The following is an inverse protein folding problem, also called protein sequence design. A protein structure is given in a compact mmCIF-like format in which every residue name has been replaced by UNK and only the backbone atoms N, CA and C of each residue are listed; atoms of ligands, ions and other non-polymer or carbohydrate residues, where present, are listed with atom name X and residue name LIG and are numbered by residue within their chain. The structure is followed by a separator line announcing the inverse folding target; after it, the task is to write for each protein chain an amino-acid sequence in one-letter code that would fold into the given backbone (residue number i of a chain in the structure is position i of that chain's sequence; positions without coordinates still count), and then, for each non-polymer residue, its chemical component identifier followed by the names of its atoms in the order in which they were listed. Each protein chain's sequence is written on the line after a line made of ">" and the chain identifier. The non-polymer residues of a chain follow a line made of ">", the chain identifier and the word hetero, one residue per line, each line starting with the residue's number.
data_IF_809119192278
#
_entry.id   IF_809119192278
#
_cell.length_a   1.000
_cell.length_b   1.000
_cell.length_c   1.000
_cell.angle_alpha   90.00
_cell.angle_beta   90.00
_cell.angle_gamma   90.00
#
_symmetry.space_group_name_H-M   'P 1'
#
loop_
_entity.id
_entity.type
_entity.pdbx_description
1 polymer ?
#
# COMPACT_ATOMS: atom_id res chain seq x y z
N UNK A 1 -2.33 16.99 21.88
CA UNK A 1 -4.45 17.57 21.71
C UNK A 1 -4.07 16.94 20.13
N UNK A 2 -5.03 15.26 20.13
CA UNK A 2 -5.58 14.76 19.33
C UNK A 2 -6.44 15.47 18.05
N UNK A 3 -6.05 15.13 17.16
CA UNK A 3 -6.87 15.65 16.15
C UNK A 3 -8.39 15.33 15.57
N UNK A 4 -8.87 16.56 15.35
CA UNK A 4 -10.70 16.78 15.62
C UNK A 4 -10.63 15.77 14.78
N UNK A 5 -12.33 15.09 14.69
CA UNK A 5 -13.01 14.06 14.04
C UNK A 5 -12.69 14.40 12.48
N UNK A 6 -13.03 15.56 12.45
CA UNK A 6 -13.38 16.34 11.12
C UNK A 6 -11.85 16.32 10.39
N UNK A 7 -10.53 17.21 11.38
CA UNK A 7 -9.62 16.69 10.32
C UNK A 7 -8.77 15.84 10.46
N UNK A 8 -9.59 14.43 10.60
CA UNK A 8 -9.10 13.22 10.27
C UNK A 8 -10.25 12.57 8.96
N UNK A 9 -11.23 13.12 8.59
CA UNK A 9 -11.96 13.00 7.64
C UNK A 9 -11.03 13.66 6.26
N UNK A 10 -11.18 14.83 6.98
CA UNK A 10 -10.28 16.19 5.89
C UNK A 10 -9.03 15.26 5.23
N UNK A 11 -7.90 15.42 5.92
CA UNK A 11 -6.76 14.66 6.01
C UNK A 11 -6.97 12.97 5.05
N UNK A 12 -7.67 12.40 5.54
CA UNK A 12 -8.03 11.13 4.69
C UNK A 12 -8.64 11.50 3.17
N UNK A 13 -9.44 12.41 3.24
CA UNK A 13 -10.37 12.77 1.80
C UNK A 13 -8.84 13.31 0.78
N UNK A 14 -8.34 14.45 1.56
CA UNK A 14 -7.32 14.91 0.90
C UNK A 14 -5.99 13.64 -0.21
N UNK A 15 -5.91 12.62 0.42
CA UNK A 15 -4.63 11.30 -0.48
C UNK A 15 -6.03 11.02 -1.57
N UNK A 16 -7.12 11.41 -1.81
CA UNK A 16 -8.50 10.79 -3.24
C UNK A 16 -7.49 11.23 -4.32
N UNK A 17 -7.84 10.90 -5.33
CA UNK A 17 -7.79 11.83 -6.93
C UNK A 17 -8.55 12.82 -7.02
N UNK A 18 -8.11 13.69 -7.82
CA UNK A 18 -8.43 15.36 -7.92
C UNK A 18 -9.91 15.47 -8.29
N UNK A 19 -10.64 14.79 -8.72
CA UNK A 19 -11.80 14.38 -9.15
C UNK A 19 -13.14 13.68 -8.22
N UNK A 20 -12.35 12.59 -7.38
CA UNK A 20 -12.82 12.05 -6.19
C UNK A 20 -12.57 12.99 -5.36
N UNK A 21 -11.95 13.10 -4.67
CA UNK A 21 -11.96 14.51 -3.75
C UNK A 21 -12.63 15.37 -4.15
N UNK A 22 -13.18 16.02 -5.15
CA UNK A 22 -13.61 17.06 -5.07
C UNK A 22 -15.01 16.60 -4.87
N UNK A 23 -15.27 15.43 -5.57
CA UNK A 23 -16.29 14.53 -4.61
C UNK A 23 -17.31 14.62 -3.38
N UNK A 24 -16.04 14.27 -3.04
CA UNK A 24 -15.52 13.78 -1.50
C UNK A 24 -15.55 14.84 -0.48
N UNK A 25 -14.64 16.13 -0.70
CA UNK A 25 -15.29 17.29 -0.04
C UNK A 25 -16.64 17.59 0.32
N UNK A 26 -17.29 17.62 -1.35
CA UNK A 26 -18.82 18.06 -1.48
C UNK A 26 -20.22 17.19 -0.46
N UNK A 27 -19.59 15.69 -0.59
CA UNK A 27 -20.02 15.10 0.13
C UNK A 27 -19.96 15.08 1.88
N UNK A 28 -18.60 16.02 1.87
CA UNK A 28 -18.50 16.03 3.56
C UNK A 28 -18.72 17.04 4.26
N UNK A 29 -18.89 17.93 3.46
CA UNK A 29 -19.46 19.41 3.64
C UNK A 29 -21.43 19.46 3.72
N UNK A 30 -22.03 18.67 3.32
CA UNK A 30 -23.43 17.42 2.67
C UNK A 30 -23.32 17.08 4.82
N UNK A 31 -22.51 16.16 4.84
CA UNK A 31 -22.29 15.12 6.32
C UNK A 31 -22.73 16.42 7.34
N UNK A 32 -21.97 17.36 7.48
CA UNK A 32 -21.51 18.75 8.46
C UNK A 32 -23.33 19.41 8.43
N UNK A 33 -23.54 19.69 7.04
CA UNK A 33 -24.88 20.77 7.27
C UNK A 33 -25.72 19.76 7.57
N UNK A 34 -26.01 18.50 7.64
CA UNK A 34 -26.93 17.68 8.08
C UNK A 34 -26.92 16.69 9.21
N UNK A 35 -25.87 16.69 10.62
CA UNK A 35 -25.58 16.73 11.70
C UNK A 35 -25.39 15.00 11.50
N UNK A 36 -24.59 14.15 10.49
CA UNK A 36 -24.20 13.19 10.07
C UNK A 36 -22.62 12.80 10.73
N UNK A 37 -22.94 11.86 11.60
CA UNK A 37 -21.53 11.33 11.73
C UNK A 37 -20.89 10.35 11.48
N UNK A 38 -19.97 10.42 10.47
CA UNK A 38 -19.08 9.27 9.79
C UNK A 38 -17.66 9.72 10.13
N UNK A 39 -16.93 8.49 9.41
CA UNK A 39 -15.42 8.24 9.52
C UNK A 39 -15.33 7.80 8.18
N UNK A 40 -14.18 8.42 7.65
CA UNK A 40 -13.64 8.20 6.42
C UNK A 40 -12.50 7.45 6.77
N UNK A 41 -12.75 6.32 7.23
CA UNK A 41 -11.82 4.94 7.43
C UNK A 41 -10.86 4.62 6.83
N UNK A 42 -10.70 4.83 4.92
CA UNK A 42 -9.81 4.36 4.62
C UNK A 42 -9.93 4.86 3.15
N UNK A 43 -8.84 5.41 2.54
CA UNK A 43 -9.15 5.95 0.87
C UNK A 43 -8.01 5.37 0.22
N UNK A 44 -6.37 5.58 0.42
CA UNK A 44 -5.67 4.92 -0.47
C UNK A 44 -5.23 3.50 -0.13
N UNK A 45 -4.91 2.64 -1.02
CA UNK A 45 -4.36 1.12 -0.58
C UNK A 45 -3.23 1.32 -1.48
N UNK A 46 -2.29 0.29 -1.20
CA UNK A 46 -1.12 0.09 -1.69
C UNK A 46 -1.34 -1.08 -2.85
N UNK A 47 -0.27 -1.52 -3.59
CA UNK A 47 -0.61 -2.88 -4.29
C UNK A 47 -0.51 -3.80 -3.13
N UNK A 48 0.54 -4.14 -2.44
CA UNK A 48 0.96 -4.76 -1.54
C UNK A 48 -0.99 -5.20 -0.96
N UNK A 49 -1.07 -3.87 0.37
CA UNK A 49 -2.49 -4.17 0.79
C UNK A 49 -3.36 -5.21 -0.09
N UNK A 50 -3.56 -4.04 -1.28
CA UNK A 50 -4.84 -4.98 -2.35
C UNK A 50 -4.23 -6.87 -2.46
N UNK A 51 -3.10 -6.74 -2.82
CA UNK A 51 -2.72 -7.90 -2.76
C UNK A 51 -3.08 -8.98 -1.49
N UNK A 52 -2.91 -8.35 -0.53
CA UNK A 52 -2.97 -9.20 0.81
C UNK A 52 -4.94 -9.45 0.88
N UNK A 53 -4.79 -8.15 0.66
CA UNK A 53 -6.82 -8.24 0.78
C UNK A 53 -7.36 -9.46 -0.50
N UNK A 54 -6.75 -9.48 -1.66
CA UNK A 54 -6.51 -10.54 -2.63
C UNK A 54 -6.37 -11.65 -1.83
N UNK A 55 -5.45 -11.73 -1.40
CA UNK A 55 -5.08 -13.58 -0.97
C UNK A 55 -5.87 -13.88 -0.20
N UNK A 56 -5.80 -12.82 0.93
CA UNK A 56 -6.89 -13.12 2.28
C UNK A 56 -8.27 -13.24 1.84
N UNK A 57 -9.10 -13.13 0.91
CA UNK A 57 -10.38 -13.28 0.31
C UNK A 57 -10.98 -11.98 0.68
N UNK A 58 -10.56 -11.40 1.18
CA UNK A 58 -11.10 -10.14 1.69
C UNK A 58 -11.44 -9.14 1.01
N UNK A 59 -10.65 -9.57 -0.81
CA UNK A 59 -11.17 -8.93 -2.07
C UNK A 59 -11.45 -9.60 -3.12
N UNK A 60 -12.20 -9.63 -4.15
CA UNK A 60 -11.95 -10.92 -5.02
C UNK A 60 -11.36 -10.28 -6.66
N UNK A 61 -10.63 -9.27 -6.52
CA UNK A 61 -10.00 -8.64 -7.65
C UNK A 61 -8.70 -8.14 -7.11
N UNK A 62 -7.69 -8.21 -7.94
CA UNK A 62 -6.78 -6.83 -7.79
C UNK A 62 -6.74 -5.78 -8.61
N UNK A 63 -7.73 -5.59 -9.29
CA UNK A 63 -8.44 -3.76 -9.92
C UNK A 63 -9.12 -3.56 -8.50
N UNK A 64 -8.66 -2.46 -7.72
CA UNK A 64 -9.30 -1.79 -6.91
C UNK A 64 -9.15 -0.38 -6.75
N UNK A 65 -10.48 0.26 -7.13
CA UNK A 65 -10.58 1.90 -7.21
C UNK A 65 -9.61 2.78 -5.91
N UNK A 66 -9.46 1.67 -5.09
CA UNK A 66 -8.54 2.26 -3.92
C UNK A 66 -6.62 3.21 -4.20
N UNK A 67 -6.35 1.20 -5.26
CA UNK A 67 -5.01 1.75 -5.90
C UNK A 67 -4.93 3.00 -6.84
N UNK A 68 -6.19 3.62 -7.56
CA UNK A 68 -6.07 4.47 -7.99
C UNK A 68 -6.50 5.88 -7.74
N UNK A 69 -6.94 5.95 -6.10
CA UNK A 69 -7.59 7.18 -5.16
C UNK A 69 -8.87 7.56 -6.13
N UNK A 70 -9.73 6.74 -6.28
CA UNK A 70 -10.93 6.84 -7.08
C UNK A 70 -11.76 5.75 -5.85
N UNK A 71 -11.47 5.91 -4.43
CA UNK A 71 -12.93 4.81 -3.46
C UNK A 71 -11.85 5.32 -1.70
N UNK A 72 -13.08 5.46 -1.52
CA UNK A 72 -13.04 5.82 0.34
C UNK A 72 -13.58 4.47 0.74
N UNK A 73 -13.90 3.83 1.83
CA UNK A 73 -14.38 3.10 2.83
C UNK A 73 -14.74 3.92 3.84
N UNK A 74 -16.11 4.05 4.13
CA UNK A 74 -16.67 5.06 5.29
C UNK A 74 -17.52 3.82 6.29
N UNK A 75 -17.40 4.72 7.75
CA UNK A 75 -18.20 3.78 8.94
C UNK A 75 -18.40 4.76 9.38
N UNK A 76 -20.22 4.57 9.95
CA UNK A 76 -20.67 5.57 10.61
C UNK A 76 -21.02 5.81 12.01
N UNK A 77 -20.96 6.60 13.04
CA UNK A 77 -20.68 6.82 14.32
C UNK A 77 -21.16 7.57 14.90
N UNK A 78 -20.97 7.35 16.49
CA UNK A 78 -21.88 7.91 17.54
C UNK A 78 -21.08 9.52 17.92
N UNK A 79 -21.36 10.17 18.40
CA UNK A 79 -21.43 11.31 19.09
C UNK A 79 -19.82 11.62 19.67
N UNK A 80 -19.50 10.41 20.17
CA UNK A 80 -18.14 10.36 21.02
C UNK A 80 -16.83 9.17 19.74
N UNK A 81 -17.54 9.46 18.59
CA UNK A 81 -16.51 8.83 17.50
C UNK A 81 -16.18 7.33 17.36
N UNK A 82 -17.60 6.68 18.37
CA UNK A 82 -17.10 5.33 17.94
C UNK A 82 -17.89 4.41 17.15
N UNK A 83 -17.16 3.58 16.23
CA UNK A 83 -17.29 3.20 14.89
C UNK A 83 -18.75 2.02 15.22
N UNK A 84 -19.42 2.69 14.10
CA UNK A 84 -20.99 1.50 14.53
C UNK A 84 -21.23 1.21 12.98
N UNK A 85 -20.51 -0.15 12.68
CA UNK A 85 -20.21 -0.79 11.53
C UNK A 85 -21.44 -1.71 11.27
N UNK A 86 -22.32 -1.70 12.07
CA UNK A 86 -24.20 -2.30 11.55
C UNK A 86 -25.07 -1.12 10.73
N UNK A 87 -24.61 0.16 11.70
CA UNK A 87 -25.42 1.02 11.18
C UNK A 87 -26.07 1.74 9.85
N UNK A 88 -25.41 1.23 8.53
CA UNK A 88 -25.59 1.82 6.99
C UNK A 88 -27.36 1.65 6.95
N UNK A 89 -28.30 1.18 7.76
CA UNK A 89 -29.77 0.91 7.49
C UNK A 89 -30.10 2.33 8.19
N UNK A 90 -29.30 2.77 9.16
CA UNK A 90 -30.05 3.99 9.92
C UNK A 90 -30.61 5.38 8.57
N UNK A 91 -31.92 6.11 8.79
CA UNK A 91 -32.21 6.95 8.26
C UNK A 91 -31.72 7.98 7.44
N UNK A 92 -30.58 8.94 8.35
CA UNK A 92 -29.75 9.70 8.36
C UNK A 92 -28.20 9.01 7.69
N UNK A 93 -28.00 8.04 7.61
CA UNK A 93 -26.52 7.22 6.82
C UNK A 93 -27.38 6.70 5.48
N UNK A 94 -28.43 6.36 5.06
CA UNK A 94 -29.37 6.46 3.54
C UNK A 94 -29.52 7.84 3.09
N UNK A 95 -29.11 8.81 3.97
CA UNK A 95 -29.77 10.41 3.44
C UNK A 95 -27.96 10.26 2.78
N UNK A 96 -26.98 10.30 3.53
CA UNK A 96 -25.63 10.28 3.72
C UNK A 96 -25.11 9.48 1.96
N UNK A 97 -25.58 8.24 2.06
CA UNK A 97 -25.52 7.11 0.46
C UNK A 97 -26.21 7.68 -0.30
N UNK A 98 -27.42 8.31 -0.45
CA UNK A 98 -28.25 8.69 -1.63
C UNK A 98 -27.42 10.11 -1.95
N UNK A 99 -27.16 10.80 -1.21
CA UNK A 99 -26.03 12.42 -1.08
C UNK A 99 -24.66 12.07 -2.06
N UNK A 100 -23.86 10.63 -1.37
CA UNK A 100 -22.93 10.28 -2.57
C UNK A 100 -23.45 9.38 -3.50
N UNK A 101 -23.84 9.15 -3.83
CA UNK A 101 -24.67 8.65 -5.07
C UNK A 101 -24.86 9.77 -6.21
N UNK A 102 -25.64 10.85 -5.66
CA UNK A 102 -25.90 11.80 -6.34
C UNK A 102 -24.22 12.88 -6.57
N UNK A 103 -23.36 12.49 -6.24
CA UNK A 103 -22.45 13.42 -6.35
C UNK A 103 -21.43 12.26 -7.00
N UNK A 104 -22.02 11.36 -7.70
CA UNK A 104 -21.46 10.26 -8.84
C UNK A 104 -20.45 8.82 -8.10
N UNK A 105 -20.54 8.81 -6.89
CA UNK A 105 -19.95 7.63 -6.41
C UNK A 105 -21.33 6.23 -6.48
N UNK A 106 -20.31 5.03 -6.69
CA UNK A 106 -21.18 4.08 -6.45
C UNK A 106 -21.41 3.52 -5.34
N UNK A 107 -22.13 2.72 -4.59
CA UNK A 107 -22.17 2.53 -3.11
C UNK A 107 -21.99 0.77 -3.36
N UNK A 108 -20.81 0.39 -2.27
CA UNK A 108 -20.67 -1.19 -2.41
C UNK A 108 -21.81 -1.92 -1.59
N UNK A 109 -22.90 -1.05 -0.63
CA UNK A 109 -23.82 -2.17 0.00
C UNK A 109 -24.90 -2.28 -1.30
N UNK A 110 -25.12 -1.91 -2.11
CA UNK A 110 -25.91 -2.45 -3.65
C UNK A 110 -25.31 -3.61 -4.21
N UNK A 111 -24.55 -3.76 -4.36
CA UNK A 111 -23.62 -4.68 -4.97
C UNK A 111 -24.69 -5.51 -5.13
N UNK A 112 -24.59 -6.66 -6.18
CA UNK A 112 -25.36 -8.15 -5.78
C UNK A 112 -24.65 -8.93 -5.76
N UNK A 113 -23.43 -8.89 -5.24
CA UNK A 113 -22.47 -10.07 -5.72
C UNK A 113 -21.23 -9.22 -4.69
N UNK A 114 -20.78 -9.82 -3.23
CA UNK A 114 -19.57 -9.27 -2.94
C UNK A 114 -20.44 -7.84 -1.79
N UNK A 115 -21.32 -7.86 -1.41
CA UNK A 115 -21.96 -6.80 -0.45
C UNK A 115 -20.60 -6.03 0.16
N UNK A 116 -20.09 -4.61 -0.05
CA UNK A 116 -19.42 -4.04 0.55
C UNK A 116 -20.05 -2.63 1.42
N UNK A 117 -20.52 -2.97 2.42
CA UNK A 117 -21.45 -1.46 2.76
C UNK A 117 -20.00 -0.54 3.28
N UNK A 118 -18.78 -0.22 3.79
CA UNK A 118 -18.10 0.68 4.02
C UNK A 118 -17.86 1.14 2.38
N UNK A 119 -17.83 0.75 0.85
CA UNK A 119 -17.35 1.25 0.04
C UNK A 119 -18.09 2.20 -0.76
N UNK A 120 -17.40 2.88 -1.48
CA UNK A 120 -17.74 3.88 -2.12
C UNK A 120 -16.52 4.01 -3.54
N UNK A 121 -17.07 3.94 -4.44
CA UNK A 121 -16.27 4.18 -5.39
C UNK A 121 -16.11 5.63 -6.45
N UNK A 122 -15.71 6.36 -7.23
CA UNK A 122 -16.19 6.94 -7.97
C UNK A 122 -15.29 6.45 -9.61
N UNK A 123 -16.35 6.25 -10.26
CA UNK A 123 -15.80 5.95 -11.56
C UNK A 123 -15.75 7.27 -12.66
N UNK A 124 -14.76 8.19 -12.75
CA UNK A 124 -14.88 9.30 -13.21
C UNK A 124 -13.77 8.68 -14.60
N UNK A 125 -14.95 8.56 -15.73
CA UNK A 125 -14.45 8.21 -17.12
C UNK A 125 -14.13 6.69 -17.31
N UNK A 126 -13.62 6.31 -16.02
CA UNK A 126 -13.34 4.57 -15.78
C UNK A 126 -12.61 4.75 -14.78
N UNK A 127 -11.69 3.09 -14.83
CA UNK A 127 -10.99 3.09 -13.98
C UNK A 127 -9.70 3.78 -13.72
N UNK A 128 -8.68 4.14 -12.90
CA UNK A 128 -7.33 5.05 -12.82
C UNK A 128 -7.11 5.89 -14.25
N UNK A 129 -8.32 6.86 -13.79
CA UNK A 129 -8.90 8.10 -15.09
C UNK A 129 -8.20 9.21 -14.43
N UNK A 130 -8.71 8.92 -13.36
CA UNK A 130 -8.79 10.27 -12.30
C UNK A 130 -7.41 10.07 -12.30
N UNK A 131 -7.00 11.94 -11.93
CA UNK A 131 -5.15 12.43 -12.23
C UNK A 131 -4.98 12.29 -10.45
N UNK A 132 -3.81 12.98 -10.37
CA UNK A 132 -3.69 13.86 -8.93
C UNK A 132 -2.52 14.78 -9.03
N UNK A 133 -3.30 16.12 -10.03
CA UNK A 133 -2.57 17.11 -9.81
C UNK A 133 -1.29 17.98 -8.56
N UNK A 134 -0.28 18.46 -9.74
CA UNK A 134 1.17 18.54 -9.08
C UNK A 134 0.77 19.89 -8.10
N UNK A 135 -0.14 20.42 -7.64
CA UNK A 135 -0.17 22.04 -7.00
C UNK A 135 -1.00 21.50 -6.31
N UNK A 136 -1.13 20.38 -5.12
CA UNK A 136 -1.96 20.40 -4.34
C UNK A 136 -1.00 21.05 -3.06
N UNK A 137 -1.22 21.98 -2.03
CA UNK A 137 -0.16 22.77 -1.37
C UNK A 137 0.01 20.79 0.02
N UNK A 138 1.35 21.02 0.26
CA UNK A 138 1.83 19.88 1.08
C UNK A 138 1.25 20.07 2.34
N UNK A 139 0.09 18.99 2.60
CA UNK A 139 -0.04 19.20 4.05
C UNK A 139 0.93 18.15 4.88
N UNK A 140 1.73 19.20 5.65
CA UNK A 140 2.62 18.52 6.50
C UNK A 140 1.56 17.22 7.75
N UNK A 141 1.22 16.26 7.79
CA UNK A 141 1.20 15.71 8.96
C UNK A 141 1.78 14.20 9.01
N UNK A 142 2.41 14.06 10.24
CA UNK A 142 3.14 12.86 10.80
C UNK A 142 2.00 11.74 10.52
N UNK A 143 2.86 10.49 9.99
CA UNK A 143 1.66 9.37 10.26
C UNK A 143 1.57 9.10 11.66
N UNK A 144 0.47 8.92 12.41
CA UNK A 144 0.08 7.91 13.28
C UNK A 144 0.01 6.53 12.69
N UNK A 145 0.68 5.32 13.21
CA UNK A 145 0.33 4.00 13.12
C UNK A 145 -1.37 3.42 13.56
N UNK A 146 -1.78 3.15 13.04
CA UNK A 146 -3.03 2.02 13.55
C UNK A 146 -2.47 0.96 12.97
N UNK A 147 -2.96 -0.03 13.74
CA UNK A 147 -2.89 -1.27 14.02
C UNK A 147 -4.41 -1.73 13.53
N UNK A 148 -4.59 -3.00 12.75
CA UNK A 148 -5.88 -3.46 12.38
C UNK A 148 -5.93 -4.47 13.33
N UNK A 149 -7.74 -4.41 14.11
CA UNK A 149 -8.12 -5.54 14.76
C UNK A 149 -8.60 -6.74 14.26
N UNK A 150 -7.15 -8.01 14.11
CA UNK A 150 -7.51 -9.13 13.57
C UNK A 150 -9.02 -9.85 13.28
N UNK A 151 -9.19 -9.92 12.27
CA UNK A 151 -10.56 -10.89 12.26
C UNK A 151 -10.28 -12.61 12.38
N UNK A 152 -10.66 -12.53 13.32
CA UNK A 152 -10.86 -14.51 13.49
C UNK A 152 -10.46 -15.24 12.62
N UNK A 153 -9.89 -16.30 12.90
CA UNK A 153 -9.51 -17.34 11.83
C UNK A 153 -10.20 -18.63 11.58
N UNK A 154 -10.52 -19.15 10.69
CA UNK A 154 -10.83 -20.01 10.30
C UNK A 154 -10.21 -20.88 8.84
N UNK A 155 -9.40 -21.92 9.86
CA UNK A 155 -8.85 -23.22 9.05
C UNK A 155 -7.74 -23.50 7.77
N UNK A 156 -7.03 -24.15 7.77
CA UNK A 156 -5.82 -23.60 6.56
C UNK A 156 -5.78 -24.13 5.13
N UNK A 157 -5.64 -23.28 4.71
CA UNK A 157 -5.51 -23.40 2.82
C UNK A 157 -4.64 -24.07 2.28
N UNK A 158 -4.46 -25.42 1.35
CA UNK A 158 -3.59 -25.64 0.68
C UNK A 158 -2.91 -25.32 -0.32
N UNK A 159 -2.83 -23.58 -0.33
CA UNK A 159 -2.11 -22.95 -1.31
C UNK A 159 -0.91 -22.82 -1.13
N UNK A 160 0.46 -23.51 -2.13
CA UNK A 160 1.76 -23.32 -2.26
C UNK A 160 2.27 -22.00 -2.11
N UNK A 161 1.19 -20.83 -2.55
CA UNK A 161 1.82 -20.13 -2.46
C UNK A 161 2.63 -19.15 -4.22
N UNK A 162 3.05 -18.08 -3.98
CA UNK A 162 4.02 -17.92 -5.01
C UNK A 162 5.16 -18.48 -5.73
N UNK A 163 5.69 -19.20 -6.42
CA UNK A 163 6.81 -20.05 -6.46
C UNK A 163 7.62 -19.24 -6.62
N UNK A 164 7.67 -17.80 -7.04
CA UNK A 164 8.82 -17.07 -7.50
C UNK A 164 9.32 -16.48 -6.06
N UNK A 165 8.45 -16.34 -5.21
CA UNK A 165 8.47 -15.83 -3.82
C UNK A 165 9.22 -17.15 -2.79
N UNK A 166 8.33 -18.58 -3.25
CA UNK A 166 9.06 -19.54 -2.33
C UNK A 166 10.33 -19.32 -2.56
N UNK A 167 10.89 -19.17 -3.85
CA UNK A 167 12.50 -19.57 -4.36
C UNK A 167 13.56 -18.72 -3.69
N UNK A 168 12.53 -16.83 -3.93
CA UNK A 168 13.34 -16.18 -3.11
C UNK A 168 13.59 -16.28 -1.58
N UNK A 169 12.25 -16.57 -0.86
CA UNK A 169 12.17 -17.40 0.35
C UNK A 169 13.59 -17.83 0.54
N UNK A 170 13.53 -19.31 -0.17
CA UNK A 170 14.90 -20.02 -0.09
C UNK A 170 16.03 -19.79 -0.29
N UNK A 171 15.97 -18.72 -0.97
CA UNK A 171 17.32 -18.36 -1.23
C UNK A 171 17.97 -17.20 -0.50
N UNK A 172 17.02 -16.75 0.40
CA UNK A 172 17.33 -15.36 1.57
C UNK A 172 18.35 -16.86 2.44
N UNK A 173 17.36 -18.07 3.04
CA UNK A 173 17.57 -18.87 3.70
C UNK A 173 18.71 -19.37 3.48
N UNK A 174 19.28 -19.77 2.22
CA UNK A 174 21.00 -19.96 1.83
C UNK A 174 21.79 -18.94 1.93
N UNK A 175 21.37 -17.92 2.01
CA UNK A 175 22.77 -17.18 1.00
C UNK A 175 22.71 -16.40 2.56
N UNK A 176 21.75 -15.90 3.60
CA UNK A 176 21.76 -15.22 4.76
C UNK A 176 21.41 -15.56 5.88
N UNK A 177 20.98 -16.90 6.33
CA UNK A 177 20.74 -17.47 7.09
C UNK A 177 19.82 -17.21 8.35
N UNK A 178 18.97 -16.83 6.92
CA UNK A 178 17.20 -15.57 7.20
C UNK A 178 16.05 -16.90 8.53
N UNK A 179 16.44 -18.31 7.95
CA UNK A 179 15.43 -18.94 8.83
C UNK A 179 14.40 -18.72 8.88
N UNK A 180 13.47 -17.87 7.85
CA UNK A 180 12.13 -17.84 7.38
C UNK A 180 12.05 -19.31 6.79
N UNK A 181 10.20 -19.13 7.10
CA UNK A 181 9.59 -20.32 6.09
C UNK A 181 9.56 -19.73 4.98
N UNK A 182 9.85 -21.00 3.63
CA UNK A 182 9.54 -20.61 2.31
C UNK A 182 8.48 -21.51 2.03
N UNK A 183 7.07 -20.48 1.76
CA UNK A 183 5.94 -20.72 1.93
C UNK A 183 5.55 -19.53 0.76
N UNK A 184 6.13 -19.14 -0.40
CA UNK A 184 5.61 -18.02 -0.94
C UNK A 184 5.07 -16.97 -1.05
N UNK A 185 4.60 -16.58 0.31
CA UNK A 185 4.48 -15.34 0.57
C UNK A 185 5.13 -14.26 1.10
N UNK A 186 4.90 -12.57 0.57
CA UNK A 186 5.91 -12.01 0.70
C UNK A 186 5.42 -11.31 2.10
N UNK A 187 5.73 -11.45 3.34
CA UNK A 187 5.55 -11.35 4.75
C UNK A 187 6.26 -10.06 4.98
N UNK A 188 6.20 -10.18 6.82
CA UNK A 188 7.57 -9.05 7.31
C UNK A 188 8.55 -9.74 7.75
N UNK A 189 8.34 -10.99 7.56
CA UNK A 189 9.62 -12.08 7.89
C UNK A 189 10.42 -12.03 6.86
N UNK A 190 9.83 -11.91 5.54
CA UNK A 190 10.61 -11.89 3.38
C UNK A 190 11.19 -10.87 3.89
N UNK A 191 10.28 -9.63 4.21
CA UNK A 191 10.75 -8.10 4.11
C UNK A 191 11.93 -8.20 4.71
N UNK A 192 12.39 -8.60 6.20
CA UNK A 192 13.30 -8.76 7.06
C UNK A 192 14.29 -9.05 6.56
N UNK A 193 14.16 -10.36 5.86
CA UNK A 193 15.26 -11.10 5.15
C UNK A 193 16.10 -10.71 4.14
N UNK A 194 15.10 -10.29 3.10
CA UNK A 194 15.38 -9.52 2.67
C UNK A 194 16.29 -8.33 2.96
N UNK A 195 15.88 -7.16 4.10
CA UNK A 195 16.94 -6.19 4.22
C UNK A 195 18.19 -6.89 5.26
N UNK A 196 17.99 -7.57 5.61
CA UNK A 196 19.22 -8.72 6.29
C UNK A 196 20.35 -8.43 5.55
N UNK A 197 19.61 -9.21 4.15
CA UNK A 197 20.56 -9.62 2.78
C UNK A 197 20.86 -8.14 2.09
N UNK A 198 20.22 -6.91 2.53
CA UNK A 198 20.94 -5.41 2.23
C UNK A 198 22.15 -5.61 3.12
N UNK A 199 21.88 -5.14 4.23
CA UNK A 199 22.95 -5.17 5.31
C UNK A 199 24.00 -6.01 5.32
N UNK A 200 24.10 -7.41 4.97
CA UNK A 200 25.22 -7.60 4.59
C UNK A 200 25.75 -7.59 3.39
N UNK A 201 25.56 -7.62 2.48
CA UNK A 201 26.07 -6.96 1.22
C UNK A 201 26.29 -5.72 1.37
N UNK A 202 25.79 -4.62 1.80
CA UNK A 202 26.34 -3.10 2.32
C UNK A 202 28.37 -3.59 3.19
N UNK A 203 27.80 -4.35 4.11
CA UNK A 203 28.78 -5.42 4.82
C UNK A 203 30.43 -5.05 4.02
N UNK A 204 29.48 -6.68 3.21
CA UNK A 204 30.70 -6.92 2.53
C UNK A 204 31.33 -6.75 1.10
N UNK A 205 30.78 -5.24 0.48
CA UNK A 205 30.90 -4.76 -0.59
C UNK A 205 31.43 -3.33 -0.22
N UNK A 206 30.98 -2.85 0.44
CA UNK A 206 31.51 -1.29 0.77
C UNK A 206 31.86 -1.02 2.37
N UNK A 207 32.30 -2.48 2.95
CA UNK A 207 32.61 -2.08 4.42
C UNK A 207 31.79 -1.16 5.51
N UNK A 208 30.38 -1.69 5.48
CA UNK A 208 29.68 -0.42 6.09
C UNK A 208 29.71 -0.64 7.51
N UNK A 209 30.46 -1.46 8.13
CA UNK A 209 30.18 -2.50 9.79
C UNK A 209 28.71 -1.90 10.36
N UNK A 210 27.65 -2.83 9.57
CA UNK A 210 26.28 -2.81 10.13
C UNK A 210 26.04 -3.64 11.04
N UNK A 211 25.59 -3.09 12.13
CA UNK A 211 24.55 -4.63 12.28
C UNK A 211 23.32 -5.35 11.28
N UNK A 212 23.79 -6.29 11.31
CA UNK A 212 22.50 -7.27 10.16
C UNK A 212 21.27 -8.06 10.86
N UNK A 213 20.55 -6.79 11.25
CA UNK A 213 19.09 -7.21 12.19
C UNK A 213 18.10 -7.11 11.64
N UNK A 214 17.90 -6.79 10.18
CA UNK A 214 16.92 -6.47 9.13
C UNK A 214 16.03 -5.82 9.81
N UNK A 215 16.33 -4.80 10.16
CA UNK A 215 16.31 -3.22 10.62
C UNK A 215 16.08 -2.22 10.14
N UNK A 216 15.78 -1.35 8.95
CA UNK A 216 15.80 -0.45 8.69
C UNK A 216 16.33 0.96 9.64
N UNK A 217 17.10 1.36 9.08
CA UNK A 217 17.92 2.43 10.31
C UNK A 217 18.63 3.37 9.81
N UNK A 218 19.26 4.48 10.47
CA UNK A 218 20.17 5.66 9.83
C UNK A 218 21.79 5.59 9.55
N UNK A 219 21.75 4.28 10.06
CA UNK A 219 23.52 3.82 9.73
C UNK A 219 23.32 2.86 8.28
N UNK A 220 22.15 2.07 8.28
CA UNK A 220 21.93 1.00 6.91
C UNK A 220 20.81 2.54 6.01
N UNK A 221 20.86 3.12 6.17
CA UNK A 221 20.61 4.24 5.02
C UNK A 221 21.53 5.35 4.62
N UNK A 222 23.08 5.28 5.20
CA UNK A 222 23.95 6.18 5.31
C UNK A 222 24.92 5.18 4.65
N UNK A 223 25.19 3.89 4.67
CA UNK A 223 25.93 3.22 4.38
C UNK A 223 25.35 2.68 2.35
N UNK A 224 24.02 3.05 2.16
CA UNK A 224 23.66 2.38 1.07
C UNK A 224 24.68 3.07 -0.31
N UNK A 225 25.06 2.31 -1.43
CA UNK A 225 25.33 2.36 -2.70
C UNK A 225 24.59 2.91 -3.41
N UNK A 226 24.49 3.38 -4.21
CA UNK A 226 23.81 4.22 -5.49
C UNK A 226 24.02 2.87 -6.49
N UNK A 227 22.58 2.02 -6.63
CA UNK A 227 22.96 0.91 -7.74
C UNK A 227 21.98 1.26 -9.33
N UNK A 228 22.64 0.78 -10.47
CA UNK A 228 22.06 0.95 -11.50
C UNK A 228 21.80 -0.06 -12.63
N UNK A 229 21.71 0.12 -13.88
CA UNK A 229 21.77 -0.45 -15.22
C UNK A 229 23.27 -1.16 -15.15
N UNK A 230 23.42 -2.41 -15.20
CA UNK A 230 25.21 -3.03 -15.43
C UNK A 230 25.35 -3.34 -14.27
N UNK A 231 24.82 -2.84 -12.63
CA UNK A 231 25.40 -3.47 -11.40
C UNK A 231 25.26 -4.94 -11.66
N UNK A 232 25.78 -6.09 -11.13
CA UNK A 232 25.75 -7.34 -11.01
C UNK A 232 26.13 -7.73 -9.51
N UNK A 233 25.70 -9.09 -8.95
CA UNK A 233 25.50 -10.26 -7.94
C UNK A 233 24.58 -10.00 -6.73
N UNK A 234 25.10 -10.20 -5.80
CA UNK A 234 23.84 -10.16 -4.62
C UNK A 234 23.19 -8.77 -4.53
N UNK A 235 23.99 -7.85 -4.70
CA UNK A 235 23.15 -6.21 -4.72
C UNK A 235 21.79 -6.51 -5.52
N UNK A 236 22.11 -6.42 -6.58
CA UNK A 236 21.57 -6.47 -7.86
C UNK A 236 20.58 -7.99 -7.80
N UNK A 237 20.29 -8.71 -7.07
CA UNK A 237 19.51 -9.81 -6.90
C UNK A 237 18.48 -9.54 -5.71
N UNK A 238 19.24 -8.86 -4.58
CA UNK A 238 17.67 -8.29 -3.46
C UNK A 238 17.04 -7.10 -4.29
N UNK A 239 17.76 -6.26 -4.95
CA UNK A 239 17.04 -5.37 -5.71
C UNK A 239 15.87 -5.99 -6.31
N UNK A 240 16.09 -6.92 -7.79
CA UNK A 240 15.10 -7.50 -8.19
C UNK A 240 14.09 -8.60 -7.61
N UNK A 241 14.66 -9.27 -6.32
CA UNK A 241 14.01 -10.22 -5.17
C UNK A 241 12.18 -9.18 -4.82
N UNK A 242 13.29 -7.93 -3.87
CA UNK A 242 12.58 -6.78 -3.39
C UNK A 242 11.38 -6.04 -4.53
N UNK A 243 11.92 -5.68 -5.71
CA UNK A 243 11.33 -5.38 -6.89
C UNK A 243 9.86 -6.72 -7.04
N UNK A 244 10.23 -7.43 -6.79
CA UNK A 244 8.93 -8.61 -7.49
C UNK A 244 8.18 -8.76 -6.32
N UNK A 245 8.73 -9.07 -4.76
CA UNK A 245 7.97 -8.52 -3.75
C UNK A 245 6.77 -7.82 -3.47
N UNK A 246 7.26 -6.63 -4.45
CA UNK A 246 5.73 -4.93 -4.96
C UNK A 246 5.51 -5.17 -5.59
N UNK A 247 5.52 -6.10 -6.29
CA UNK A 247 4.67 -6.35 -7.73
C UNK A 247 5.32 -6.16 -8.91
N UNK A 248 6.67 -5.04 -8.62
CA UNK A 248 7.02 -5.09 -10.08
C UNK A 248 8.19 -6.32 -10.81
N UNK A 249 7.71 -6.71 -11.31
CA UNK A 249 8.41 -8.06 -12.36
C UNK A 249 9.86 -7.68 -13.08
N UNK A 250 11.01 -8.08 -12.63
CA UNK A 250 12.61 -7.42 -12.91
C UNK A 250 12.65 -8.10 -14.54
N UNK A 251 11.60 -9.23 -14.96
CA UNK A 251 12.00 -10.44 -15.68
C UNK A 251 13.29 -10.90 -15.71
N UNK A 252 13.62 -11.64 -14.31
CA UNK A 252 14.20 -12.39 -14.05
C UNK A 252 14.83 -11.87 -12.76
N UNK A 253 15.03 -13.22 -12.04
CA UNK A 253 15.92 -12.80 -10.06
C UNK A 253 17.30 -13.28 -10.51
N UNK A 254 18.15 -13.29 -11.28
CA UNK A 254 19.07 -13.54 -11.86
C UNK A 254 20.63 -13.21 -10.78
N UNK A 255 20.18 -11.63 -10.14
CA UNK A 255 21.35 -11.29 -9.95
C UNK A 255 22.25 -10.08 -10.89
N UNK A 256 21.44 -9.94 -12.24
CA UNK A 256 22.10 -8.86 -13.31
C UNK A 256 20.99 -7.94 -13.74
N UNK A 257 21.41 -6.36 -13.19
CA UNK A 257 20.77 -5.61 -13.23
C UNK A 257 20.78 -4.99 -14.77
N UNK A 258 20.03 -6.12 -15.21
CA UNK A 258 19.98 -5.53 -17.10
C UNK A 258 17.96 -4.39 -17.20
N UNK A 259 17.86 -4.50 -18.78
CA UNK A 259 17.10 -3.27 -19.06
C UNK A 259 15.28 -4.22 -18.28
N UNK A 260 15.25 -5.32 -17.97
CA UNK A 260 14.18 -5.39 -17.33
C UNK A 260 13.83 -5.28 -15.96
N UNK A 261 15.28 -5.20 -15.03
CA UNK A 261 15.30 -4.39 -14.07
C UNK A 261 14.93 -2.78 -13.62
N UNK A 262 15.78 -2.55 -14.90
CA UNK A 262 16.07 -1.17 -15.16
C UNK A 262 13.84 -0.37 -15.15
N UNK A 263 13.48 -1.03 -16.26
CA UNK A 263 12.17 -0.70 -16.25
C UNK A 263 11.21 -1.42 -15.07
N UNK A 264 11.05 -2.10 -14.00
CA UNK A 264 10.94 -2.69 -13.04
C UNK A 264 11.25 -1.29 -11.72
N UNK A 265 12.22 -0.71 -12.23
CA UNK A 265 12.66 0.44 -11.27
C UNK A 265 12.04 1.65 -11.43
N UNK A 266 11.78 1.84 -12.86
CA UNK A 266 11.23 2.91 -13.52
C UNK A 266 9.53 2.98 -12.92
N UNK A 267 8.86 1.74 -13.46
CA UNK A 267 7.52 1.59 -12.72
C UNK A 267 7.51 1.58 -11.38
N UNK A 268 8.05 1.29 -10.08
CA UNK A 268 8.12 1.11 -9.09
C UNK A 268 8.86 2.79 -8.59
N UNK A 269 9.61 3.68 -8.93
CA UNK A 269 9.56 4.76 -8.78
C UNK A 269 8.56 5.95 -9.11
N UNK A 270 7.71 6.25 -10.41
CA UNK A 270 6.57 6.25 -10.75
C UNK A 270 5.33 5.78 -9.74
N UNK A 271 5.39 4.97 -9.55
CA UNK A 271 4.33 4.35 -8.41
C UNK A 271 4.50 4.97 -6.80
N UNK A 272 5.36 4.70 -6.62
CA UNK A 272 5.99 5.97 -5.53
C UNK A 272 6.72 7.11 -5.15
N UNK A 273 5.81 7.94 -6.44
CA UNK A 273 6.08 9.27 -6.80
C UNK A 273 7.66 9.81 -6.40
N UNK A 274 8.72 8.80 -6.83
CA UNK A 274 9.72 9.05 -6.89
C UNK A 274 10.39 9.60 -8.42
N UNK A 275 11.81 10.25 -8.43
CA UNK A 275 12.01 10.60 -9.50
C UNK A 275 12.05 9.34 -10.51
N UNK A 276 11.91 9.29 -11.42
CA UNK A 276 11.78 7.95 -12.54
C UNK A 276 13.01 8.05 -13.22
N UNK A 277 14.66 7.91 -12.67
CA UNK A 277 15.85 7.99 -13.22
C UNK A 277 16.06 6.40 -13.80
N UNK A 278 15.78 5.43 -13.21
CA UNK A 278 15.89 3.83 -13.44
C UNK A 278 17.20 3.37 -12.29
N UNK A 279 17.60 4.48 -11.44
CA UNK A 279 18.67 4.30 -10.51
C UNK A 279 18.09 4.16 -9.06
N UNK A 280 18.59 3.10 -8.61
CA UNK A 280 18.42 2.67 -7.20
C UNK A 280 18.83 3.40 -6.10
N UNK A 281 18.74 4.50 -5.67
CA UNK A 281 19.36 5.38 -4.48
C UNK A 281 18.55 5.59 -3.69
N UNK A 282 19.04 6.29 -2.81
CA UNK A 282 18.82 6.34 -1.22
C UNK A 282 17.01 6.30 -0.97
N UNK A 283 16.45 7.00 -1.86
CA UNK A 283 14.91 6.96 -1.74
C UNK A 283 14.12 5.91 -2.25
N UNK A 284 14.62 5.61 -3.19
CA UNK A 284 14.45 4.01 -3.63
C UNK A 284 14.40 2.94 -2.83
N UNK A 285 15.90 2.25 -2.42
CA UNK A 285 15.82 1.87 -1.29
C UNK A 285 15.02 2.16 -0.04
N UNK A 286 14.83 3.15 0.31
CA UNK A 286 13.92 3.28 1.37
C UNK A 286 12.64 3.02 1.06
N UNK A 287 11.92 3.34 -0.39
CA UNK A 287 10.77 2.65 -0.75
C UNK A 287 10.51 1.42 -1.12
N UNK A 288 11.94 0.73 -1.43
CA UNK A 288 11.83 -0.97 -1.34
C UNK A 288 12.11 -1.38 0.34
N UNK A 289 12.55 -1.26 1.08
CA UNK A 289 12.60 -1.96 2.43
C UNK A 289 12.41 -0.96 3.52
N UNK A 290 11.89 0.55 3.71
CA UNK A 290 11.14 0.83 4.81
C UNK A 290 10.15 0.44 5.15
#
# INVERSE_FOLDING_TARGET
>A
MGLTYEQRNLENIAKLADHTKAAALKWHAFLIANDINILVYHTIRTVDQQREYYNNGASKTMRSYHLVGQALDFVPTNDKGETLWSDYNKPEIKKAIAEAKRLGFEWGGEWKTFIDKPHLQFNYKGYGTDTFTKDAPKSETKAEVYEEPKKEVTKPSSDPGNATINFIQATLNSRYKSAIKSDGYYGPQTKQALLKGLQTELNKQFNARLVVDGIWGPKTEKALATVREGARGNIAWIIQAALYCKGFDPKGIDGIFGAGTKQAVLAFQCANCLVADGIVGKNTFGKLFK
#
